data_IF_422307944302
#
_entry.id   IF_422307944302
#
_cell.length_a   1.000
_cell.length_b   1.000
_cell.length_c   1.000
_cell.angle_alpha   90.00
_cell.angle_beta   90.00
_cell.angle_gamma   90.00
#
_symmetry.space_group_name_H-M   'P 1'
#
loop_
_entity.id
_entity.type
_entity.pdbx_description
1 polymer ?
#
# COMPACT_ATOMS: atom_id res chain seq x y z
N UNK A 1 -11.21 -5.06 -32.75
CA UNK A 1 -10.96 -6.27 -33.45
C UNK A 1 -9.35 -6.09 -33.10
N UNK A 2 -9.07 -7.53 -32.85
CA UNK A 2 -7.37 -7.86 -32.86
C UNK A 2 -7.60 -8.53 -34.25
N UNK A 3 -6.00 -7.37 -35.04
CA UNK A 3 -5.44 -8.48 -36.35
C UNK A 3 -4.02 -7.83 -36.03
N UNK A 4 -3.37 -9.21 -36.15
CA UNK A 4 -1.56 -9.50 -36.61
C UNK A 4 -2.06 -9.89 -37.85
N UNK A 5 -0.79 -10.04 -38.33
CA UNK A 5 0.03 -9.11 -39.03
C UNK A 5 0.02 -8.35 -40.39
N UNK A 6 1.05 -7.45 -40.90
CA UNK A 6 0.66 -7.58 -42.43
C UNK A 6 2.57 -7.31 -42.63
N UNK A 7 3.17 -8.65 -43.65
CA UNK A 7 4.83 -8.69 -43.89
C UNK A 7 4.10 -8.61 -45.26
N UNK A 8 4.74 -7.20 -46.16
CA UNK A 8 5.31 -7.18 -47.33
C UNK A 8 6.46 -6.44 -46.99
N UNK A 9 7.36 -6.39 -48.34
CA UNK A 9 8.75 -6.38 -48.47
C UNK A 9 9.61 -5.37 -47.17
N UNK A 10 10.39 -6.07 -46.64
CA UNK A 10 11.81 -5.69 -46.44
C UNK A 10 12.03 -4.10 -45.68
N UNK A 11 10.88 -3.43 -45.00
CA UNK A 11 11.26 -2.20 -44.15
C UNK A 11 10.11 -2.44 -43.40
N UNK A 12 10.69 -2.81 -41.77
CA UNK A 12 9.74 -2.97 -40.55
C UNK A 12 9.51 -1.17 -40.33
N UNK A 13 8.52 -0.57 -40.75
CA UNK A 13 7.69 0.44 -40.69
C UNK A 13 7.11 -0.07 -39.26
N UNK A 14 7.58 -0.14 -38.44
CA UNK A 14 6.76 0.51 -37.12
C UNK A 14 5.99 2.02 -36.94
N UNK A 15 4.49 1.74 -36.78
CA UNK A 15 3.90 2.39 -37.10
C UNK A 15 3.66 3.38 -35.78
N UNK A 16 3.78 4.91 -35.82
CA UNK A 16 4.12 5.99 -34.74
C UNK A 16 2.97 5.01 -33.32
N UNK A 17 2.30 4.53 -33.08
CA UNK A 17 1.53 4.09 -32.34
C UNK A 17 2.41 2.81 -31.65
N UNK A 18 3.24 1.56 -32.20
CA UNK A 18 3.98 0.72 -32.42
C UNK A 18 5.30 1.08 -31.44
N UNK A 19 6.03 2.13 -32.04
CA UNK A 19 6.91 3.14 -31.40
C UNK A 19 6.24 3.69 -30.14
N UNK A 20 5.34 4.56 -29.81
CA UNK A 20 4.69 5.10 -28.61
C UNK A 20 4.47 3.93 -27.78
N UNK A 21 4.07 3.09 -28.27
CA UNK A 21 3.57 1.60 -27.02
C UNK A 21 5.21 1.03 -26.68
N UNK A 22 6.08 0.41 -27.27
CA UNK A 22 7.19 0.14 -27.19
C UNK A 22 8.55 1.16 -25.96
N UNK A 23 8.05 2.61 -26.75
CA UNK A 23 8.49 3.60 -25.63
C UNK A 23 7.56 3.59 -24.63
N UNK A 24 6.39 3.37 -24.09
CA UNK A 24 5.58 3.50 -22.94
C UNK A 24 6.01 1.84 -22.53
N UNK A 25 6.01 0.64 -22.81
CA UNK A 25 6.97 -0.08 -22.34
C UNK A 25 8.35 -0.04 -21.83
N UNK A 26 9.14 0.73 -22.70
CA UNK A 26 10.59 0.49 -22.42
C UNK A 26 10.31 1.85 -20.95
N UNK A 27 10.10 2.42 -20.98
CA UNK A 27 9.92 3.45 -19.70
C UNK A 27 9.22 2.91 -18.23
N UNK A 28 8.50 2.04 -18.65
CA UNK A 28 7.91 0.44 -17.61
C UNK A 28 9.04 0.08 -16.95
N UNK A 29 9.26 -0.39 -17.56
CA UNK A 29 10.83 -1.58 -17.50
C UNK A 29 11.88 -0.53 -17.00
N UNK A 30 11.93 0.55 -17.40
CA UNK A 30 13.35 1.20 -16.95
C UNK A 30 13.08 1.78 -15.39
N UNK A 31 11.83 1.97 -14.97
CA UNK A 31 10.72 2.18 -13.43
C UNK A 31 11.34 1.07 -13.03
N UNK A 32 10.50 -0.15 -13.01
CA UNK A 32 10.99 -1.34 -12.51
C UNK A 32 11.95 -1.81 -12.02
N UNK A 33 12.83 -1.72 -12.47
CA UNK A 33 14.40 -1.81 -12.54
C UNK A 33 15.33 -0.87 -11.68
N UNK A 34 14.31 0.36 -11.77
CA UNK A 34 15.16 1.72 -10.64
C UNK A 34 14.60 0.69 -9.18
N UNK A 35 12.96 0.87 -8.98
CA UNK A 35 12.05 0.06 -7.68
C UNK A 35 13.02 -0.90 -6.96
N UNK A 36 13.41 -1.82 -7.96
CA UNK A 36 14.27 -2.96 -7.58
C UNK A 36 14.96 -2.94 -7.25
N UNK A 37 15.84 -2.13 -7.73
CA UNK A 37 17.54 -1.77 -7.29
C UNK A 37 17.62 -0.94 -5.43
N UNK A 38 16.20 0.06 -5.88
CA UNK A 38 15.72 0.53 -3.70
C UNK A 38 15.61 -0.02 -3.25
N UNK A 39 14.56 -1.11 -3.29
CA UNK A 39 14.04 -2.27 -2.81
C UNK A 39 15.25 -3.08 -1.89
N UNK A 40 16.00 -3.73 -3.07
CA UNK A 40 17.22 -4.71 -2.62
C UNK A 40 18.23 -4.01 -1.87
N UNK A 41 18.80 -2.91 -1.78
CA UNK A 41 19.19 -1.64 -0.70
C UNK A 41 18.66 -1.73 0.32
N UNK A 42 17.70 -1.69 0.57
CA UNK A 42 16.70 -1.54 1.75
C UNK A 42 16.41 -2.36 2.84
N UNK A 43 15.50 -3.71 1.79
CA UNK A 43 15.24 -4.96 2.12
C UNK A 43 16.67 -5.80 2.65
N UNK A 44 16.26 -6.71 3.89
CA UNK A 44 17.08 -7.84 3.92
C UNK A 44 17.24 -9.01 2.89
N UNK A 45 18.34 -10.00 2.88
CA UNK A 45 18.01 -10.85 1.89
C UNK A 45 16.38 -12.00 2.15
N UNK A 46 16.08 -12.03 3.72
CA UNK A 46 15.23 -12.90 3.84
C UNK A 46 13.64 -12.02 2.96
N UNK A 47 13.57 -11.27 3.09
CA UNK A 47 12.36 -10.14 2.55
C UNK A 47 12.14 -10.12 1.01
N UNK A 48 13.90 -10.48 0.91
CA UNK A 48 14.15 -9.74 -0.72
C UNK A 48 13.41 -11.08 -1.28
N UNK A 49 13.61 -12.08 -0.95
CA UNK A 49 13.60 -13.56 -1.14
C UNK A 49 11.62 -14.08 -1.29
N UNK A 50 10.81 -12.96 -0.35
CA UNK A 50 9.50 -13.28 -0.17
C UNK A 50 8.87 -12.52 -1.59
N UNK A 51 9.47 -11.48 -1.93
CA UNK A 51 8.87 -10.78 -3.02
C UNK A 51 9.84 -10.76 -4.29
N UNK A 52 10.66 -11.69 -4.70
CA UNK A 52 11.43 -11.97 -5.78
C UNK A 52 10.73 -12.58 -6.81
N UNK A 53 9.50 -13.07 -5.92
CA UNK A 53 8.60 -13.81 -7.10
C UNK A 53 7.09 -13.10 -7.60
N UNK A 54 7.23 -12.20 -7.34
CA UNK A 54 6.55 -11.04 -8.12
C UNK A 54 6.89 -10.68 -9.04
N UNK A 55 5.37 -10.67 -10.15
CA UNK A 55 6.05 -10.49 -11.48
C UNK A 55 6.19 -9.06 -12.04
N UNK A 56 5.14 -8.10 -11.41
CA UNK A 56 4.91 -6.35 -11.17
C UNK A 56 5.48 -5.86 -10.00
N UNK A 57 5.99 -4.12 -10.28
CA UNK A 57 6.68 -3.52 -9.08
C UNK A 57 5.08 -3.66 -8.71
N UNK A 58 3.94 -3.56 -8.89
CA UNK A 58 2.42 -3.37 -8.04
C UNK A 58 2.30 -4.43 -7.22
N UNK A 59 2.73 -5.51 -7.34
CA UNK A 59 2.82 -6.84 -6.46
C UNK A 59 3.69 -6.48 -5.57
N UNK A 60 4.76 -6.47 -6.09
CA UNK A 60 5.70 -6.31 -5.13
C UNK A 60 5.52 -4.89 -3.62
N UNK A 61 5.32 -3.98 -4.46
CA UNK A 61 4.65 -2.83 -3.87
C UNK A 61 3.80 -3.53 -2.52
N UNK A 62 2.32 -3.88 -3.27
CA UNK A 62 1.69 -4.56 -2.03
C UNK A 62 1.88 -5.00 -1.59
N UNK A 63 2.61 -6.23 -1.91
CA UNK A 63 3.12 -7.40 -0.75
C UNK A 63 4.29 -6.90 0.87
N UNK A 64 4.79 -5.83 0.30
CA UNK A 64 5.20 -4.72 1.39
C UNK A 64 4.70 -3.87 1.97
N UNK A 65 3.58 -3.13 1.31
CA UNK A 65 2.52 -2.84 2.02
C UNK A 65 1.92 -3.98 3.03
N UNK A 66 1.18 -4.81 2.60
CA UNK A 66 0.64 -5.81 3.26
C UNK A 66 1.48 -6.51 4.41
N UNK A 67 2.88 -6.87 3.82
CA UNK A 67 3.79 -7.05 5.34
C UNK A 67 3.66 -6.16 6.62
N UNK A 68 4.09 -4.80 6.10
CA UNK A 68 4.90 -3.78 7.05
C UNK A 68 3.66 -3.02 7.60
N UNK A 69 2.51 -2.83 6.68
CA UNK A 69 1.05 -1.79 7.53
C UNK A 69 0.48 -2.61 7.93
N UNK A 70 0.41 -4.34 7.17
CA UNK A 70 -1.15 -5.04 7.45
C UNK A 70 -1.45 -4.78 6.00
N UNK A 71 -2.87 -5.67 6.35
CA UNK A 71 -3.54 -5.85 4.88
C UNK A 71 -4.88 -4.95 4.76
N UNK A 72 -5.59 -4.12 4.24
CA UNK A 72 -6.86 -3.41 4.44
C UNK A 72 -7.48 -4.19 4.93
N UNK A 73 -7.83 -5.05 5.10
CA UNK A 73 -9.19 -6.10 5.95
C UNK A 73 -8.48 -5.57 7.93
N UNK A 74 -7.43 -6.21 7.90
CA UNK A 74 -6.34 -5.56 8.77
C UNK A 74 -6.40 -4.43 9.69
N UNK A 75 -6.52 -3.37 8.61
CA UNK A 75 -7.01 -1.94 8.94
C UNK A 75 -8.38 -1.67 9.55
N UNK A 76 -9.09 -2.07 8.50
CA UNK A 76 -10.14 -1.93 8.86
C UNK A 76 -10.58 -2.62 10.15
N UNK A 77 -10.00 -4.04 10.31
CA UNK A 77 -10.34 -4.59 11.67
C UNK A 77 -10.09 -3.98 12.71
N UNK A 78 -8.78 -3.35 12.91
CA UNK A 78 -7.90 -2.45 13.81
C UNK A 78 -9.00 -0.95 13.63
N UNK A 79 -9.53 -0.45 12.64
CA UNK A 79 -10.44 0.68 13.15
C UNK A 79 -11.74 0.19 13.87
N UNK A 80 -12.04 -0.80 13.34
CA UNK A 80 -13.27 -1.44 14.09
C UNK A 80 -13.34 -1.69 15.96
N UNK A 81 -12.36 -2.58 16.20
CA UNK A 81 -12.01 -2.97 17.40
C UNK A 81 -11.72 -1.04 18.03
N UNK A 82 -10.61 -0.50 17.68
CA UNK A 82 -10.71 0.72 17.87
C UNK A 82 -11.71 1.80 17.86
N UNK A 83 -13.49 1.92 17.13
CA UNK A 83 -14.14 2.45 17.57
C UNK A 83 -15.24 1.56 18.71
N UNK A 84 -14.93 0.76 18.44
CA UNK A 84 -15.70 -0.01 19.95
C UNK A 84 -15.20 0.05 21.40
N UNK A 85 -13.79 0.34 20.90
CA UNK A 85 -13.25 0.65 22.19
C UNK A 85 -13.66 2.14 23.09
N UNK A 86 -13.62 3.05 22.00
CA UNK A 86 -13.77 3.83 22.15
C UNK A 86 -15.49 4.42 22.58
N UNK A 87 -16.39 3.99 21.81
CA UNK A 87 -17.81 3.36 22.52
C UNK A 87 -17.90 3.25 23.22
N UNK A 88 -17.42 2.15 23.93
CA UNK A 88 -17.13 1.65 25.32
C UNK A 88 -16.50 2.73 26.43
N UNK A 89 -15.82 3.39 25.98
CA UNK A 89 -14.96 3.54 26.80
C UNK A 89 -15.46 3.96 28.07
N UNK A 90 -15.07 3.85 29.34
CA UNK A 90 -15.31 4.33 30.55
C UNK A 90 -14.52 4.54 31.39
N UNK A 91 -14.20 5.14 32.27
CA UNK A 91 -13.07 5.97 33.46
C UNK A 91 -13.35 3.94 34.40
N UNK A 92 -12.33 3.96 34.94
CA UNK A 92 -12.51 2.08 35.68
C UNK A 92 -12.21 2.98 37.16
N UNK A 93 -12.96 2.03 38.01
CA UNK A 93 -12.93 2.14 39.06
C UNK A 93 -11.18 1.69 39.79
N UNK A 94 -11.13 2.77 40.68
CA UNK A 94 -9.60 2.91 41.16
C UNK A 94 -8.31 3.78 40.45
N UNK A 95 -9.06 3.53 39.25
CA UNK A 95 -8.30 4.33 37.97
C UNK A 95 -7.94 5.93 38.32
N UNK A 96 -6.94 6.69 37.92
CA UNK A 96 -6.15 8.25 38.06
C UNK A 96 -7.04 9.07 36.67
N UNK A 97 -7.18 10.13 36.96
CA UNK A 97 -8.00 10.62 35.88
C UNK A 97 -6.40 11.30 34.87
N UNK A 98 -4.93 11.11 35.40
CA UNK A 98 -4.23 11.18 34.05
C UNK A 98 -4.13 9.48 33.85
N UNK A 99 -4.33 8.55 34.18
CA UNK A 99 -4.54 7.24 33.47
C UNK A 99 -5.76 7.00 32.51
N UNK A 100 -6.80 7.21 32.97
CA UNK A 100 -7.93 7.62 32.26
C UNK A 100 -7.33 8.45 30.55
N UNK A 101 -6.80 9.68 31.18
CA UNK A 101 -6.68 11.00 29.75
C UNK A 101 -5.76 10.12 29.18
N UNK A 102 -4.58 9.55 29.64
CA UNK A 102 -3.95 8.69 28.55
C UNK A 102 -4.54 7.58 27.75
N UNK A 103 -5.50 6.44 28.49
CA UNK A 103 -5.70 5.82 27.61
C UNK A 103 -6.79 5.99 26.56
N UNK A 104 -7.64 7.22 26.82
CA UNK A 104 -8.17 7.88 25.41
C UNK A 104 -8.00 8.29 24.80
N UNK A 105 -6.31 9.14 25.28
CA UNK A 105 -4.99 9.45 23.96
C UNK A 105 -4.78 8.41 23.12
N UNK A 106 -4.46 7.62 23.76
CA UNK A 106 -4.05 5.88 23.07
C UNK A 106 -5.06 5.89 21.99
N UNK A 107 -6.34 6.05 22.42
CA UNK A 107 -7.46 5.16 21.44
C UNK A 107 -7.66 6.43 20.20
N UNK A 108 -7.49 7.97 20.81
CA UNK A 108 -7.91 8.62 19.37
C UNK A 108 -6.84 8.95 18.53
N UNK A 109 -5.17 8.86 19.36
CA UNK A 109 -4.18 8.70 18.68
C UNK A 109 -4.08 7.97 17.25
N UNK A 110 -4.83 6.10 17.76
CA UNK A 110 -4.63 5.14 17.27
C UNK A 110 -5.67 5.63 16.01
N UNK A 111 -6.90 6.34 16.31
CA UNK A 111 -7.60 6.54 15.18
C UNK A 111 -7.34 7.60 13.95
N UNK A 112 -7.00 8.43 14.75
CA UNK A 112 -5.51 9.45 13.59
C UNK A 112 -5.08 9.04 12.79
N UNK A 113 -4.07 8.13 13.32
CA UNK A 113 -2.88 7.13 12.90
C UNK A 113 -3.81 6.29 11.74
N UNK A 114 -4.46 5.98 11.44
CA UNK A 114 -5.69 4.94 10.86
C UNK A 114 -6.23 6.18 9.95
N UNK A 115 -6.19 7.26 9.50
CA UNK A 115 -7.08 8.00 8.86
C UNK A 115 -8.46 8.40 9.25
N UNK A 116 -9.13 8.23 10.31
CA UNK A 116 -10.61 8.23 11.11
C UNK A 116 -10.05 8.91 12.26
N UNK A 117 -10.03 9.98 12.33
CA UNK A 117 -9.79 11.29 13.30
C UNK A 117 -11.38 11.17 13.58
N UNK A 118 -11.19 10.94 15.19
CA UNK A 118 -12.74 11.34 15.63
C UNK A 118 -13.11 12.98 16.24
N UNK A 119 -13.19 13.37 15.04
CA UNK A 119 -13.58 14.15 14.96
C UNK A 119 -15.37 14.22 15.72
N UNK A 120 -15.25 14.78 17.15
CA UNK A 120 -16.72 14.69 17.96
C UNK A 120 -17.98 14.99 17.03
N UNK A 121 -19.02 13.90 16.14
CA UNK A 121 -20.60 14.58 16.12
C UNK A 121 -20.85 15.59 17.41
N UNK A 122 -20.17 16.67 16.65
CA UNK A 122 -20.87 17.59 17.51
C UNK A 122 -22.17 17.45 17.47
N UNK A 123 -22.79 17.76 18.55
CA UNK A 123 -24.46 17.62 18.80
C UNK A 123 -25.38 18.21 17.38
#
# INVERSE_FOLDING_TARGET
MVVIPFIEEGRRVVSGVGLYLFGVAEKASCFWIKAKSILCCALSKKEFNRISACKSTMEMWEKLRITYEGSDKVRETRIDILVAQYERFQMQSGESITQMYSRFTDITNGLAGLGKPMISKTW
#
